data_IF_058127716111
#
_entry.id   IF_058127716111
#
_cell.length_a   1.000
_cell.length_b   1.000
_cell.length_c   1.000
_cell.angle_alpha   90.00
_cell.angle_beta   90.00
_cell.angle_gamma   90.00
#
_symmetry.space_group_name_H-M   'P 1'
#
loop_
_entity.id
_entity.type
_entity.pdbx_description
1 polymer ?
#
# COMPACT_ATOMS: atom_id res chain seq x y z
N UNK A 1 -20.38 -7.45 4.86
CA UNK A 1 -19.57 -6.36 4.25
C UNK A 1 -18.19 -7.02 4.23
N UNK A 2 -17.48 -6.68 2.68
CA UNK A 2 -16.41 -7.78 2.37
C UNK A 2 -15.49 -6.25 2.24
N UNK A 3 -14.27 -6.48 2.82
CA UNK A 3 -13.05 -5.36 3.02
C UNK A 3 -12.37 -5.57 1.61
N UNK A 4 -11.90 -4.31 1.28
CA UNK A 4 -10.80 -4.84 -0.09
C UNK A 4 -9.93 -3.06 -0.28
N UNK A 5 -8.71 -3.60 -0.72
CA UNK A 5 -7.89 -2.45 -1.55
C UNK A 5 -7.75 -2.47 -2.75
N UNK A 6 -8.08 -1.42 -3.01
CA UNK A 6 -7.56 -0.60 -4.82
C UNK A 6 -7.16 0.53 -4.75
N UNK A 7 -6.71 0.74 -5.51
CA UNK A 7 -6.49 1.84 -6.22
C UNK A 7 -7.35 2.58 -7.30
N UNK A 8 -7.17 4.13 -7.63
CA UNK A 8 -7.85 4.88 -8.99
C UNK A 8 -7.28 4.01 -10.09
N UNK A 9 -5.99 3.81 -10.36
CA UNK A 9 -4.88 3.04 -10.87
C UNK A 9 -5.28 1.84 -11.78
N UNK A 10 -6.06 1.13 -10.51
CA UNK A 10 -6.31 -0.33 -10.97
C UNK A 10 -7.61 -0.59 -11.34
N UNK A 11 -8.52 0.40 -10.91
CA UNK A 11 -9.93 0.69 -11.30
C UNK A 11 -10.83 -0.81 -10.19
N UNK A 12 -9.83 -1.68 -9.75
CA UNK A 12 -10.30 -2.36 -9.42
C UNK A 12 -9.69 -3.02 -7.98
N UNK A 13 -10.33 -3.94 -7.14
CA UNK A 13 -9.35 -4.65 -6.25
C UNK A 13 -8.34 -5.22 -6.90
N UNK A 14 -6.91 -4.70 -6.06
CA UNK A 14 -6.01 -5.43 -5.71
C UNK A 14 -6.25 -7.17 -4.93
N UNK A 15 -6.72 -6.46 -3.71
CA UNK A 15 -7.07 -7.59 -2.63
C UNK A 15 -8.50 -7.89 -2.29
N UNK A 16 -9.21 -8.33 -2.14
CA UNK A 16 -10.25 -8.99 -1.16
C UNK A 16 -10.73 -10.40 -0.93
N UNK A 17 -11.74 -10.50 -0.37
CA UNK A 17 -12.39 -12.13 -0.35
C UNK A 17 -13.36 -12.53 -1.49
N UNK A 18 -12.62 -12.80 -2.05
CA UNK A 18 -13.54 -13.54 -3.46
C UNK A 18 -14.27 -14.17 -3.05
N UNK A 19 -15.14 -14.10 -2.23
CA UNK A 19 -16.08 -15.30 -1.69
C UNK A 19 -16.90 -16.26 -2.55
N UNK A 20 -16.59 -15.97 -3.82
CA UNK A 20 -17.21 -16.70 -4.56
C UNK A 20 -16.54 -17.81 -5.40
N UNK A 21 -15.47 -17.62 -5.11
CA UNK A 21 -14.31 -18.78 -5.33
C UNK A 21 -14.04 -19.62 -4.02
N UNK A 22 -13.91 -19.37 -2.61
CA UNK A 22 -13.67 -19.44 -1.43
C UNK A 22 -13.74 -18.30 -0.35
N UNK A 23 -14.62 -18.83 0.59
CA UNK A 23 -15.13 -17.64 2.15
C UNK A 23 -13.62 -17.84 2.53
N UNK A 24 -12.52 -16.79 2.79
CA UNK A 24 -12.07 -16.48 3.51
C UNK A 24 -12.64 -16.32 5.22
N UNK A 25 -11.07 -16.58 5.91
CA UNK A 25 -11.28 -16.25 7.34
C UNK A 25 -11.45 -14.81 7.55
N UNK A 26 -12.15 -14.12 8.16
CA UNK A 26 -12.03 -12.50 8.63
C UNK A 26 -11.02 -12.80 9.36
N UNK A 27 -10.42 -11.34 9.25
CA UNK A 27 -9.17 -11.24 10.26
C UNK A 27 -9.01 -9.20 9.69
N UNK A 28 -9.32 -8.77 11.35
CA UNK A 28 -10.38 -7.23 10.88
C UNK A 28 -8.74 -6.43 11.03
N UNK A 29 -8.97 -5.65 10.13
CA UNK A 29 -7.91 -4.47 9.64
C UNK A 29 -7.28 -4.90 8.29
N UNK A 30 -7.19 -6.25 7.97
CA UNK A 30 -7.24 -7.00 6.86
C UNK A 30 -8.13 -6.52 5.36
N UNK A 31 -6.77 -6.07 4.13
CA UNK A 31 -7.97 -6.21 3.04
C UNK A 31 -8.03 -7.52 2.35
N UNK A 32 -7.73 -9.08 2.80
CA UNK A 32 -7.77 -10.13 2.70
C UNK A 32 -6.78 -10.72 1.82
N UNK A 33 -6.32 -11.42 1.01
CA UNK A 33 -5.31 -12.35 0.01
C UNK A 33 -5.63 -11.04 -1.43
N UNK A 34 -4.26 -11.44 -1.96
CA UNK A 34 -4.77 -10.94 -3.62
C UNK A 34 -5.56 -11.50 -4.60
N UNK A 35 -6.37 -10.71 -5.39
CA UNK A 35 -7.22 -11.16 -6.39
C UNK A 35 -6.52 -11.57 -7.23
N UNK A 36 -7.35 -13.11 -7.91
CA UNK A 36 -6.73 -13.68 -9.32
C UNK A 36 -6.12 -12.82 -10.29
N UNK A 37 -4.91 -12.95 -10.83
CA UNK A 37 -4.09 -11.81 -11.47
C UNK A 37 -3.25 -11.02 -10.94
N UNK A 38 -3.54 -11.18 -9.46
CA UNK A 38 -2.39 -10.08 -9.02
C UNK A 38 -1.70 -10.56 -7.89
N UNK A 39 -0.01 -10.49 -7.91
CA UNK A 39 0.84 -10.96 -7.47
C UNK A 39 1.65 -9.98 -6.82
N UNK A 40 0.72 -9.76 -5.72
CA UNK A 40 1.28 -9.35 -4.28
C UNK A 40 2.88 -9.15 -4.02
N UNK A 41 3.61 -8.35 -3.72
CA UNK A 41 4.72 -8.76 -2.86
C UNK A 41 5.07 -7.38 -1.84
N UNK A 42 5.52 -7.67 -0.80
CA UNK A 42 6.38 -6.47 -0.11
C UNK A 42 8.13 -6.53 -0.04
N UNK A 43 8.52 -5.34 0.04
CA UNK A 43 9.80 -5.03 -0.76
C UNK A 43 10.53 -4.35 0.24
N UNK A 44 11.64 -4.34 0.66
CA UNK A 44 12.17 -3.85 1.65
C UNK A 44 13.22 -2.43 1.32
N UNK A 45 13.37 -1.80 2.62
CA UNK A 45 14.34 -0.70 1.55
C UNK A 45 15.81 -1.01 1.07
N UNK A 46 16.31 -2.39 1.77
CA UNK A 46 17.86 -2.74 0.75
C UNK A 46 17.09 -3.62 -0.96
N UNK A 47 16.15 -3.19 -1.28
CA UNK A 47 15.50 -3.92 -2.44
C UNK A 47 15.09 -5.69 -2.10
N UNK A 48 15.58 -6.27 -1.20
CA UNK A 48 15.07 -7.69 -0.51
C UNK A 48 13.41 -7.98 -0.64
N UNK A 49 12.85 -9.21 -1.05
CA UNK A 49 11.63 -9.45 -0.41
C UNK A 49 11.28 -9.33 0.85
N UNK A 50 10.03 -8.98 1.55
CA UNK A 50 10.38 -9.09 2.69
C UNK A 50 9.71 -10.43 3.38
N UNK A 51 9.99 -11.10 4.67
CA UNK A 51 9.39 -12.30 5.45
C UNK A 51 8.14 -11.79 5.70
N UNK A 52 7.48 -12.79 5.93
CA UNK A 52 5.98 -12.69 6.53
C UNK A 52 5.52 -11.91 8.15
N UNK A 53 5.07 -10.62 7.92
CA UNK A 53 4.99 -9.72 8.82
C UNK A 53 6.05 -8.67 8.78
N UNK A 54 6.62 -8.35 7.69
CA UNK A 54 7.59 -7.67 8.01
C UNK A 54 7.15 -6.46 7.03
N UNK A 55 7.47 -5.57 7.65
CA UNK A 55 6.98 -3.98 7.10
C UNK A 55 7.94 -3.57 5.46
N UNK A 56 6.95 -3.03 4.39
CA UNK A 56 8.16 -2.79 3.82
C UNK A 56 6.61 -1.88 2.44
N UNK A 57 7.63 -1.31 0.96
CA UNK A 57 6.58 -1.07 0.61
C UNK A 57 6.02 -2.17 -0.61
N UNK A 58 4.47 -2.06 -0.65
CA UNK A 58 3.91 -3.07 -1.22
C UNK A 58 3.76 -2.50 -2.99
N UNK A 59 4.34 -3.65 -3.81
CA UNK A 59 4.16 -3.70 -4.85
C UNK A 59 3.58 -4.72 -5.87
N UNK A 60 3.06 -4.54 -7.16
CA UNK A 60 2.51 -6.14 -7.53
C UNK A 60 3.54 -6.09 -8.45
N UNK A 61 3.97 -7.43 -8.93
CA UNK A 61 4.30 -7.64 -9.80
C UNK A 61 3.85 -7.85 -11.10
N UNK A 62 4.77 -7.72 -12.49
CA UNK A 62 4.53 -7.39 -13.31
C UNK A 62 4.56 -8.71 -14.11
N UNK A 63 3.66 -9.01 -15.71
CA UNK A 63 2.68 -8.31 -15.67
C UNK A 63 1.57 -8.14 -14.36
N UNK A 64 0.42 -6.54 -14.94
CA UNK A 64 -0.84 -6.45 -14.26
C UNK A 64 -1.66 -7.01 -14.97
N UNK A 65 -2.42 -7.74 -14.34
CA UNK A 65 -3.85 -8.13 -15.10
C UNK A 65 -4.09 -7.15 -16.27
N UNK A 66 -4.81 -7.97 -17.04
CA UNK A 66 -4.87 -7.42 -18.74
C UNK A 66 -6.23 -5.95 -18.15
N UNK A 67 -6.22 -4.98 -18.99
CA UNK A 67 -7.11 -3.38 -18.89
C UNK A 67 -7.09 -3.18 -17.30
N UNK A 68 -5.69 -3.18 -16.24
CA UNK A 68 -5.35 -2.07 -15.36
C UNK A 68 -4.33 -1.56 -15.81
N UNK A 69 -4.68 -0.12 -15.16
CA UNK A 69 -3.46 0.75 -15.73
C UNK A 69 -2.81 0.71 -16.90
N UNK A 70 -3.50 0.74 -18.34
CA UNK A 70 -2.71 0.64 -19.59
C UNK A 70 -1.80 2.09 -19.14
N UNK A 71 -2.04 2.79 -19.24
CA UNK A 71 -1.19 3.81 -19.28
C UNK A 71 -1.70 5.02 -18.52
N UNK A 72 -1.10 6.25 -18.45
CA UNK A 72 -1.78 7.86 -18.16
C UNK A 72 -2.05 8.81 -19.60
N UNK A 73 -3.36 9.37 -19.45
CA UNK A 73 -3.86 10.15 -20.39
C UNK A 73 -2.27 11.23 -20.97
N UNK A 74 -1.70 11.01 -22.37
CA UNK A 74 -1.25 11.64 -23.02
C UNK A 74 0.08 12.09 -21.87
N UNK A 75 0.48 10.64 -21.18
CA UNK A 75 1.89 10.81 -20.14
C UNK A 75 2.44 9.60 -19.79
N UNK A 76 3.40 8.71 -21.23
CA UNK A 76 3.29 7.40 -20.78
C UNK A 76 4.65 7.38 -20.04
N UNK A 77 5.74 8.40 -20.62
CA UNK A 77 6.56 8.62 -20.00
C UNK A 77 6.26 8.90 -18.14
N UNK A 78 6.28 9.36 -17.88
CA UNK A 78 5.74 10.21 -16.70
C UNK A 78 4.86 8.72 -16.05
N UNK A 79 4.27 7.79 -16.58
CA UNK A 79 3.47 6.27 -16.48
C UNK A 79 4.45 5.42 -16.02
N UNK A 80 5.87 5.19 -16.76
CA UNK A 80 7.07 4.74 -16.48
C UNK A 80 7.60 5.05 -15.27
N UNK A 81 7.99 6.53 -15.22
CA UNK A 81 9.02 7.13 -14.39
C UNK A 81 8.26 6.67 -12.96
N UNK A 82 7.13 7.14 -12.52
CA UNK A 82 6.32 7.10 -11.48
C UNK A 82 5.59 6.07 -10.67
N UNK A 83 5.55 4.84 -11.91
CA UNK A 83 4.97 3.75 -11.74
C UNK A 83 5.88 2.39 -11.64
N UNK A 84 6.55 2.80 -12.48
CA UNK A 84 7.63 0.84 -13.17
C UNK A 84 9.09 0.84 -13.54
N UNK A 85 9.30 2.02 -12.41
CA UNK A 85 11.56 2.42 -12.40
C UNK A 85 12.28 2.12 -11.04
N UNK A 86 11.02 2.22 -10.45
CA UNK A 86 11.87 2.22 -9.10
C UNK A 86 12.01 0.89 -8.32
N UNK A 87 10.83 0.00 -8.67
CA UNK A 87 11.59 -1.69 -8.51
C UNK A 87 11.22 -2.07 -9.73
N UNK A 88 12.48 -2.99 -10.30
CA UNK A 88 12.40 -3.32 -11.46
C UNK A 88 11.83 -5.17 -11.52
N UNK A 89 10.31 -4.60 -12.87
CA UNK A 89 9.61 -5.96 -13.11
C UNK A 89 8.47 -5.67 -11.88
N UNK A 90 8.22 -4.36 -11.13
CA UNK A 90 7.23 -4.40 -10.47
C UNK A 90 6.35 -2.84 -10.78
N UNK A 91 5.38 -2.87 -10.01
CA UNK A 91 4.07 -1.88 -9.94
C UNK A 91 4.15 -1.18 -8.77
N UNK A 92 4.35 0.04 -8.20
CA UNK A 92 4.74 0.50 -7.32
C UNK A 92 3.40 1.11 -7.04
N UNK A 93 3.05 0.72 -5.85
CA UNK A 93 0.98 1.09 -5.41
C UNK A 93 1.53 2.21 -4.70
N UNK A 94 2.60 2.82 -3.90
CA UNK A 94 2.94 3.86 -2.62
C UNK A 94 2.07 3.41 -1.22
N UNK A 95 1.80 2.28 -1.44
CA UNK A 95 1.30 1.98 -0.32
C UNK A 95 2.33 1.35 0.60
N UNK A 96 2.37 1.29 2.00
CA UNK A 96 2.78 0.51 2.78
C UNK A 96 2.74 -0.76 3.41
N UNK A 97 2.64 -1.69 3.71
CA UNK A 97 2.40 -2.93 4.74
C UNK A 97 3.09 -3.64 4.60
N UNK A 98 2.39 -5.20 4.99
CA UNK A 98 2.73 -6.59 5.46
C UNK A 98 1.79 -7.29 4.72
N UNK A 99 2.58 -8.38 4.72
CA UNK A 99 2.08 -9.87 4.34
C UNK A 99 1.85 -10.61 5.21
N UNK A 100 1.17 -11.10 6.30
CA UNK A 100 0.97 -12.08 6.93
C UNK A 100 1.78 -14.00 6.65
N UNK A 101 1.34 -14.67 7.50
CA UNK A 101 1.96 -15.92 7.58
C UNK A 101 0.73 -16.85 6.60
N UNK A 102 -0.21 -16.20 6.77
CA UNK A 102 -1.60 -17.15 5.84
C UNK A 102 -1.81 -16.25 4.63
N UNK A 103 -1.02 -15.10 4.26
CA UNK A 103 -1.41 -14.17 3.46
C UNK A 103 -1.75 -13.22 2.90
N UNK A 104 -2.39 -13.11 3.96
CA UNK A 104 -3.52 -11.83 4.51
C UNK A 104 -2.53 -10.62 4.09
N UNK A 105 -2.72 -9.38 3.23
CA UNK A 105 -2.62 -7.92 3.16
C UNK A 105 -3.02 -7.13 4.34
N UNK A 106 -1.51 -6.66 4.69
CA UNK A 106 -2.28 -5.05 5.46
C UNK A 106 -1.71 -3.90 4.90
N UNK A 107 -2.81 -3.16 4.74
CA UNK A 107 -1.88 -2.07 4.54
C UNK A 107 -2.22 -0.85 5.52
N UNK A 108 -0.82 -0.63 5.99
CA UNK A 108 -0.83 0.76 6.58
C UNK A 108 -0.54 1.97 6.57
N UNK A 109 -0.11 2.26 5.84
CA UNK A 109 -0.13 3.73 5.26
C UNK A 109 0.55 3.65 3.64
N UNK A 110 0.18 5.18 3.26
CA UNK A 110 1.05 5.68 1.64
C UNK A 110 2.62 5.55 2.68
N UNK A 111 3.43 5.31 1.20
CA UNK A 111 4.50 5.64 1.22
C UNK A 111 5.40 7.18 1.46
N UNK A 112 4.49 8.06 0.61
CA UNK A 112 4.57 9.49 0.49
C UNK A 112 4.03 9.88 1.75
N UNK A 113 3.69 9.50 2.31
CA UNK A 113 2.77 9.98 3.44
C UNK A 113 3.63 9.69 4.72
N UNK A 114 4.83 9.07 4.72
CA UNK A 114 5.68 8.69 6.02
C UNK A 114 6.78 9.88 5.91
N UNK A 115 6.63 10.45 7.65
CA UNK A 115 7.31 11.31 7.52
C UNK A 115 9.27 10.57 8.46
N UNK A 116 10.07 10.49 7.53
CA UNK A 116 11.25 10.33 7.93
C UNK A 116 12.07 11.03 9.06
N UNK A 117 12.38 10.43 10.14
CA UNK A 117 12.75 11.33 11.35
C UNK A 117 14.68 10.47 11.98
N UNK A 118 15.29 10.75 11.98
CA UNK A 118 16.76 10.46 11.84
C UNK A 118 16.60 8.68 12.01
N UNK A 119 15.93 8.43 10.85
CA UNK A 119 16.00 6.68 10.75
C UNK A 119 14.81 6.18 11.02
N UNK A 120 13.96 6.67 11.29
CA UNK A 120 12.63 6.32 12.09
C UNK A 120 11.38 6.50 11.09
N UNK A 121 11.03 5.81 10.71
CA UNK A 121 9.85 6.24 9.75
C UNK A 121 8.79 6.08 10.13
N UNK A 122 8.00 7.25 10.94
CA UNK A 122 6.50 7.35 11.10
C UNK A 122 5.61 7.42 10.05
N UNK A 123 4.49 6.73 10.83
CA UNK A 123 3.45 6.98 9.56
C UNK A 123 2.30 7.91 10.02
N UNK A 124 1.98 9.24 9.28
CA UNK A 124 1.15 10.27 9.55
C UNK A 124 -0.30 9.56 10.33
N UNK A 125 -0.90 8.81 9.51
CA UNK A 125 -2.64 7.61 9.71
C UNK A 125 -2.21 7.70 11.36
N UNK A 126 -0.97 6.81 11.71
CA UNK A 126 -0.82 6.09 13.06
C UNK A 126 -0.64 6.96 14.02
N UNK A 127 0.10 8.29 14.11
CA UNK A 127 0.11 9.15 14.91
C UNK A 127 -0.95 10.24 15.08
N UNK A 128 -2.31 10.11 13.71
CA UNK A 128 -3.31 10.52 14.14
C UNK A 128 -4.52 9.84 14.58
N UNK A 129 -4.20 8.57 14.24
CA UNK A 129 -5.27 7.45 15.27
C UNK A 129 -4.59 7.55 16.72
N UNK A 130 -3.36 7.78 16.99
CA UNK A 130 -3.48 8.11 18.56
C UNK A 130 -4.04 9.33 19.33
N UNK A 131 -3.60 10.46 18.20
CA UNK A 131 -4.11 11.73 18.31
C UNK A 131 -5.81 11.80 18.62
N UNK A 132 -6.25 11.15 17.74
CA UNK A 132 -7.99 10.97 17.76
C UNK A 132 -8.67 10.47 19.02
N UNK A 133 -8.20 9.57 19.61
CA UNK A 133 -8.50 8.96 20.91
C UNK A 133 -8.72 9.84 22.30
N UNK A 134 -7.88 10.47 21.80
CA UNK A 134 -8.39 11.83 23.18
C UNK A 134 -9.39 12.42 23.16
N UNK A 135 -10.13 12.49 23.95
CA UNK A 135 -11.87 13.38 24.03
C UNK A 135 -12.14 14.43 23.65
N UNK A 136 -10.60 15.49 23.71
CA UNK A 136 -10.95 16.74 23.25
C UNK A 136 -10.37 16.84 21.89
N UNK A 137 -10.29 16.26 20.90
CA UNK A 137 -9.35 16.16 19.77
C UNK A 137 -11.08 15.61 19.02
N UNK A 138 -11.42 17.22 17.81
CA UNK A 138 -12.29 16.53 17.38
C UNK A 138 -11.44 15.82 15.85
N UNK A 139 -10.71 16.52 15.39
CA UNK A 139 -9.73 15.95 13.92
C UNK A 139 -8.44 16.61 14.08
N UNK A 140 -7.25 15.78 13.42
CA UNK A 140 -5.99 16.12 13.47
C UNK A 140 -5.82 15.55 12.21
N UNK A 141 -4.74 16.55 12.21
CA UNK A 141 -3.58 16.11 10.53
C UNK A 141 -2.63 16.12 10.54
N UNK A 142 -1.26 15.04 10.67
CA UNK A 142 -0.20 14.88 10.45
C UNK A 142 0.65 15.19 9.30
N UNK A 143 1.40 16.03 9.32
CA UNK A 143 2.21 16.44 8.07
C UNK A 143 3.96 16.48 8.40
N UNK A 144 4.19 16.12 7.40
CA UNK A 144 5.80 16.11 7.32
C UNK A 144 6.44 17.32 6.97
N UNK A 145 7.09 18.78 7.72
CA UNK A 145 7.64 19.38 7.30
C UNK A 145 9.06 19.54 7.33
N UNK A 146 9.22 19.72 6.01
CA UNK A 146 11.14 19.57 6.12
C UNK A 146 11.61 21.33 6.55
N UNK A 147 12.61 21.24 7.30
CA UNK A 147 13.59 22.34 7.42
C UNK A 147 13.46 23.53 6.76
N UNK A 148 13.77 22.87 5.58
CA UNK A 148 14.50 23.81 4.29
C UNK A 148 13.65 24.60 4.02
N UNK A 149 12.09 24.60 4.56
CA UNK A 149 10.61 25.31 4.03
C UNK A 149 10.09 26.17 5.19
N UNK A 150 11.01 26.14 6.18
CA UNK A 150 10.73 27.08 7.20
C UNK A 150 11.59 28.51 7.36
#
# INVERSE_FOLDING_TARGET
MIDHWWQTETSWAISSNCTGIEMQKTKYGSACKAVPGYDVKIIKPDHSIAEPNEMGDIVVKLPLPPGTFPTLWNADERYEENYMTNYKGYYQTYDAGHIDEDGYIWIMSRTDDIINVAGHRLSTGAIEEVLSEHQSVAECAVLGLSLIHI
#
